data_IF_338075959429
#
_entry.id   IF_338075959429
#
_cell.length_a   1.000
_cell.length_b   1.000
_cell.length_c   1.000
_cell.angle_alpha   90.00
_cell.angle_beta   90.00
_cell.angle_gamma   90.00
#
_symmetry.space_group_name_H-M   'P 1'
#
loop_
_entity.id
_entity.type
_entity.pdbx_description
1 polymer ?
#
# COMPACT_ATOMS: atom_id res chain seq x y z
N UNK A 1 -17.49 25.72 5.83
CA UNK A 1 -18.70 24.57 5.88
C UNK A 1 -17.93 23.46 5.60
N UNK A 2 -18.13 22.28 6.15
CA UNK A 2 -17.85 20.64 5.73
C UNK A 2 -18.28 20.50 4.29
N UNK A 3 -17.49 19.92 3.85
CA UNK A 3 -17.90 19.92 2.18
C UNK A 3 -19.21 18.69 2.07
N UNK A 4 -20.17 19.00 1.27
CA UNK A 4 -21.28 18.27 1.29
C UNK A 4 -21.07 16.96 -0.31
N UNK A 5 -21.13 15.87 0.16
CA UNK A 5 -21.15 14.85 -1.01
C UNK A 5 -22.51 15.11 -1.78
N UNK A 6 -21.85 15.03 -2.93
CA UNK A 6 -22.74 15.40 -4.04
C UNK A 6 -24.02 14.08 -4.62
N UNK A 7 -24.95 14.67 -4.64
CA UNK A 7 -25.96 13.39 -4.62
C UNK A 7 -25.40 12.35 -6.15
N UNK A 8 -25.80 11.12 -5.65
CA UNK A 8 -25.33 9.78 -6.12
C UNK A 8 -24.42 9.57 -6.11
N UNK A 9 -22.94 10.65 -5.51
CA UNK A 9 -21.77 9.94 -4.99
C UNK A 9 -21.96 8.64 -4.57
N UNK A 10 -20.78 7.20 -5.35
CA UNK A 10 -21.02 6.14 -4.66
C UNK A 10 -20.00 6.43 -3.01
N UNK A 11 -20.31 5.08 -2.29
CA UNK A 11 -20.20 5.27 -0.55
C UNK A 11 -19.64 4.08 -0.81
N UNK A 12 -18.10 3.69 0.27
CA UNK A 12 -17.71 2.41 0.33
C UNK A 12 -17.27 2.65 1.48
N UNK A 13 -17.44 1.59 2.23
CA UNK A 13 -16.77 1.95 4.17
C UNK A 13 -15.24 1.35 3.84
N UNK A 14 -14.57 1.26 4.75
CA UNK A 14 -13.13 0.58 4.80
C UNK A 14 -12.41 1.05 5.87
N UNK A 15 -12.10 -0.33 6.38
CA UNK A 15 -11.29 -0.29 7.43
C UNK A 15 -9.90 0.44 6.87
N UNK A 16 -9.10 1.08 7.32
CA UNK A 16 -7.31 1.89 7.03
C UNK A 16 -6.78 0.59 7.33
N UNK A 17 -5.39 0.42 6.00
CA UNK A 17 -4.58 -0.74 5.80
C UNK A 17 -3.45 -0.53 7.56
N UNK A 18 -3.28 -1.71 7.82
CA UNK A 18 -2.15 -1.50 8.79
C UNK A 18 -1.10 -0.84 8.42
N UNK A 19 -0.01 -0.65 9.36
CA UNK A 19 0.95 0.19 8.97
C UNK A 19 2.26 -0.84 9.33
N UNK A 20 1.73 -1.42 10.77
CA UNK A 20 2.67 -2.49 10.44
C UNK A 20 3.29 -3.72 9.54
N UNK A 21 4.78 -3.79 9.78
CA UNK A 21 5.37 -5.10 9.20
C UNK A 21 5.40 -4.03 7.53
N UNK A 22 4.94 -3.32 6.84
CA UNK A 22 5.11 -2.77 5.75
C UNK A 22 6.56 -2.47 5.26
N UNK A 23 7.20 -2.23 5.93
CA UNK A 23 8.84 -2.26 5.85
C UNK A 23 9.28 -3.64 5.15
N UNK A 24 8.72 -4.43 5.60
CA UNK A 24 8.95 -5.88 4.68
C UNK A 24 8.32 -6.14 3.55
N UNK A 25 7.13 -5.61 3.28
CA UNK A 25 6.89 -5.52 1.87
C UNK A 25 7.41 -4.14 1.28
N UNK A 26 8.09 -3.36 1.38
CA UNK A 26 9.12 -2.42 0.57
C UNK A 26 10.02 -3.57 0.75
N UNK A 27 10.82 -4.22 1.14
CA UNK A 27 11.75 -4.90 0.92
C UNK A 27 11.49 -6.23 0.07
N UNK A 28 10.19 -6.87 -0.45
CA UNK A 28 10.22 -7.86 -0.92
C UNK A 28 10.82 -7.35 -2.62
N UNK A 29 11.16 -8.04 -3.00
CA UNK A 29 12.12 -7.50 -4.90
C UNK A 29 10.89 -7.79 -5.77
N UNK A 30 10.55 -7.07 -6.80
CA UNK A 30 9.90 -6.91 -7.55
C UNK A 30 9.76 -8.27 -8.45
N UNK A 31 10.49 -8.84 -8.82
CA UNK A 31 10.66 -10.12 -9.31
C UNK A 31 9.72 -11.09 -8.34
N UNK A 32 9.72 -10.58 -7.16
CA UNK A 32 9.33 -11.78 -6.12
C UNK A 32 7.64 -11.79 -6.75
N UNK A 33 7.08 -10.73 -6.71
CA UNK A 33 5.52 -10.78 -7.10
C UNK A 33 5.23 -10.64 -8.53
N UNK A 34 5.96 -10.72 -9.32
CA UNK A 34 5.78 -10.57 -10.39
C UNK A 34 5.50 -12.67 -11.20
N UNK A 35 6.66 -13.14 -10.22
CA UNK A 35 6.64 -14.33 -10.33
C UNK A 35 5.54 -15.16 -9.87
N UNK A 36 4.87 -14.44 -9.41
CA UNK A 36 3.14 -15.05 -8.95
C UNK A 36 2.14 -14.64 -10.01
N UNK A 37 2.45 -13.56 -11.01
CA UNK A 37 1.31 -12.88 -11.60
C UNK A 37 1.10 -13.86 -12.88
N UNK A 38 -0.39 -14.32 -12.62
CA UNK A 38 -1.05 -15.10 -13.92
C UNK A 38 -2.22 -14.20 -14.48
N UNK A 39 -2.00 -12.84 -14.95
CA UNK A 39 -2.89 -12.20 -15.38
C UNK A 39 -3.95 -13.10 -16.11
N UNK A 40 -3.51 -14.24 -17.49
CA UNK A 40 -4.11 -14.58 -18.18
C UNK A 40 -4.72 -16.26 -17.92
N UNK A 41 -4.70 -16.53 -16.76
CA UNK A 41 -4.80 -18.10 -15.47
C UNK A 41 -4.85 -19.02 -17.04
N UNK A 42 -3.61 -19.22 -16.79
CA UNK A 42 -2.22 -19.97 -17.96
C UNK A 42 -3.03 -21.49 -17.34
N UNK A 43 -2.54 -21.64 -16.14
CA UNK A 43 -2.61 -22.70 -15.46
C UNK A 43 -4.22 -23.39 -15.37
N UNK A 44 -5.23 -22.56 -15.60
CA UNK A 44 -6.61 -22.87 -15.66
C UNK A 44 -7.30 -23.30 -14.09
N UNK A 45 -6.75 -22.63 -13.10
CA UNK A 45 -6.90 -22.85 -11.68
C UNK A 45 -7.90 -21.37 -11.25
N UNK A 46 -8.43 -20.91 -12.39
CA UNK A 46 -9.39 -19.54 -12.36
C UNK A 46 -8.72 -18.40 -10.97
N UNK A 47 -7.71 -18.29 -11.11
CA UNK A 47 -7.12 -17.36 -10.72
C UNK A 47 -6.58 -16.01 -11.77
N UNK A 48 -6.54 -15.42 -11.71
CA UNK A 48 -5.97 -13.97 -12.41
C UNK A 48 -5.26 -13.41 -11.54
N UNK A 49 -4.24 -13.30 -10.67
CA UNK A 49 -3.26 -12.16 -10.07
C UNK A 49 -3.17 -11.16 -10.72
N UNK A 50 -2.98 -9.77 -11.15
CA UNK A 50 -2.73 -8.85 -12.48
C UNK A 50 -1.56 -7.86 -11.26
N UNK A 51 -0.52 -7.51 -11.56
CA UNK A 51 0.63 -6.38 -10.98
C UNK A 51 -0.31 -5.12 -11.51
N UNK A 52 -0.34 -4.39 -10.57
CA UNK A 52 -0.76 -2.88 -10.68
C UNK A 52 0.53 -2.01 -11.44
N UNK A 53 0.51 -1.40 -12.59
CA UNK A 53 1.71 -0.59 -12.84
C UNK A 53 1.21 1.19 -12.37
N UNK A 54 2.50 1.47 -11.98
CA UNK A 54 1.90 2.71 -11.24
C UNK A 54 3.39 3.75 -11.20
N UNK A 55 3.05 5.05 -11.72
CA UNK A 55 4.36 6.24 -12.29
C UNK A 55 4.74 6.68 -11.05
N UNK A 56 5.75 6.58 -10.39
CA UNK A 56 6.06 7.13 -8.58
C UNK A 56 6.16 9.23 -9.22
N UNK A 57 5.86 10.07 -8.67
CA UNK A 57 5.40 11.36 -8.97
C UNK A 57 6.77 11.80 -8.93
N UNK A 58 7.12 12.96 -9.48
CA UNK A 58 8.11 13.53 -9.74
C UNK A 58 9.00 13.90 -8.34
N UNK A 59 8.28 14.12 -7.60
CA UNK A 59 8.90 14.77 -6.03
C UNK A 59 9.09 13.45 -5.36
N UNK A 60 8.99 12.53 -5.25
CA UNK A 60 9.66 10.59 -4.56
C UNK A 60 11.34 11.37 -5.48
N UNK A 61 11.87 10.96 -4.38
CA UNK A 61 13.65 10.80 -4.85
C UNK A 61 13.68 9.81 -5.59
N UNK A 62 14.21 9.36 -6.56
CA UNK A 62 14.71 8.43 -7.61
C UNK A 62 15.26 6.96 -6.87
N UNK A 63 16.08 7.64 -5.34
CA UNK A 63 17.16 6.51 -4.63
C UNK A 63 16.01 5.68 -3.43
N UNK A 64 14.44 6.22 -3.34
CA UNK A 64 13.37 5.43 -2.96
C UNK A 64 13.08 4.36 -3.39
N UNK A 65 13.31 3.27 -2.54
CA UNK A 65 12.96 1.86 -3.02
C UNK A 65 11.39 1.60 -3.76
N UNK A 66 11.31 1.42 -5.62
CA UNK A 66 9.84 1.75 -6.07
C UNK A 66 10.25 2.93 -6.56
N UNK A 67 10.74 3.33 -6.75
CA UNK A 67 11.25 4.90 -7.51
C UNK A 67 11.98 5.29 -8.44
N UNK A 68 12.53 3.97 -8.59
CA UNK A 68 13.32 3.61 -10.25
C UNK A 68 12.68 3.88 -11.56
N UNK A 69 13.28 4.31 -12.57
CA UNK A 69 12.75 5.04 -13.90
C UNK A 69 11.98 3.86 -14.59
N UNK A 70 11.10 4.41 -15.11
CA UNK A 70 9.90 3.41 -15.46
C UNK A 70 8.45 3.48 -14.41
N UNK A 71 7.61 3.03 -15.01
CA UNK A 71 6.26 2.29 -14.47
C UNK A 71 6.71 1.28 -13.66
N UNK A 72 6.29 1.27 -12.20
CA UNK A 72 6.98 0.62 -11.00
C UNK A 72 5.66 0.01 -10.17
N UNK A 73 6.07 -1.43 -9.63
CA UNK A 73 4.47 -2.05 -9.54
C UNK A 73 4.32 -1.90 -8.05
N UNK A 74 3.18 -1.14 -8.60
CA UNK A 74 2.33 -0.74 -7.00
C UNK A 74 1.92 -1.60 -5.81
N UNK A 75 2.06 -1.40 -5.03
CA UNK A 75 2.73 -2.31 -3.26
C UNK A 75 1.57 -1.69 -2.51
N UNK A 76 0.85 -0.50 -2.43
CA UNK A 76 0.62 0.37 -1.15
C UNK A 76 -0.72 0.91 -1.28
N UNK A 77 -1.32 1.16 -0.46
CA UNK A 77 -3.33 1.17 -0.53
C UNK A 77 -3.46 -0.26 -1.06
N UNK A 78 -4.88 0.24 -1.07
CA UNK A 78 -6.05 -1.03 -0.94
C UNK A 78 -5.71 -1.69 -2.29
N UNK A 79 -5.03 -1.13 -3.56
CA UNK A 79 -5.14 -1.40 -5.12
C UNK A 79 -3.47 -1.03 -5.30
N UNK A 80 -2.76 -1.63 -4.71
CA UNK A 80 -1.34 -1.54 -4.68
C UNK A 80 -1.45 0.22 -6.08
N UNK A 81 -1.81 1.19 -5.23
CA UNK A 81 -1.69 2.29 -6.59
C UNK A 81 -0.46 3.42 -5.67
N UNK A 82 0.45 2.81 -5.38
CA UNK A 82 1.34 3.45 -4.96
C UNK A 82 2.27 2.79 -4.66
N UNK A 83 4.18 2.82 -5.41
CA UNK A 83 4.85 1.87 -5.65
C UNK A 83 6.16 2.18 -3.78
N UNK A 84 6.09 3.09 -3.68
CA UNK A 84 6.70 3.94 -2.48
C UNK A 84 6.54 4.24 -1.18
N UNK A 85 7.05 3.54 -0.26
CA UNK A 85 6.47 4.11 0.78
C UNK A 85 6.14 5.62 1.48
N UNK A 86 7.20 6.01 0.91
CA UNK A 86 7.72 7.99 0.91
C UNK A 86 6.63 8.03 0.31
N UNK A 87 5.93 7.53 -0.59
CA UNK A 87 4.83 8.24 -1.74
C UNK A 87 3.49 8.25 -0.24
N UNK A 88 3.62 6.81 0.08
CA UNK A 88 2.14 6.80 0.85
C UNK A 88 2.11 7.28 1.91
N UNK A 89 3.29 7.53 2.85
CA UNK A 89 3.53 8.20 3.81
C UNK A 89 3.21 9.56 3.62
N UNK A 90 3.86 10.94 2.85
CA UNK A 90 3.24 11.83 2.28
C UNK A 90 2.24 12.49 1.97
N UNK A 91 1.11 11.14 0.74
CA UNK A 91 -0.22 11.23 0.28
C UNK A 91 -0.94 11.20 1.90
N UNK A 92 -0.31 10.09 2.49
CA UNK A 92 -1.47 10.16 3.74
C UNK A 92 -1.70 11.59 4.46
N UNK A 93 -0.65 11.93 5.09
CA UNK A 93 -0.23 13.28 5.51
C UNK A 93 -1.17 14.60 4.97
N UNK A 94 -1.13 14.43 3.20
CA UNK A 94 -1.72 15.26 2.38
C UNK A 94 -3.10 14.99 2.47
N UNK A 95 -3.54 14.47 1.98
CA UNK A 95 -4.62 13.43 1.59
C UNK A 95 -5.91 13.17 2.86
N UNK A 96 -5.39 12.48 3.75
CA UNK A 96 -6.01 12.07 4.91
C UNK A 96 -5.93 12.85 6.20
N UNK A 97 -5.02 13.62 6.36
CA UNK A 97 -4.81 14.13 7.62
C UNK A 97 -5.24 16.09 7.37
N UNK A 98 -4.48 16.16 6.33
CA UNK A 98 -4.50 17.74 5.52
C UNK A 98 -3.67 18.49 6.30
N UNK A 99 -2.19 17.86 6.29
CA UNK A 99 -0.75 18.63 6.69
C UNK A 99 0.16 18.63 5.49
N UNK A 100 0.48 19.79 5.20
CA UNK A 100 1.35 19.70 4.01
C UNK A 100 2.82 20.03 4.44
N UNK A 101 3.54 19.04 3.54
CA UNK A 101 5.20 19.15 3.63
C UNK A 101 6.08 19.55 2.71
N UNK A 102 7.29 19.78 2.82
CA UNK A 102 8.42 20.26 1.81
C UNK A 102 7.89 19.37 0.32
N UNK A 103 7.47 17.95 0.55
CA UNK A 103 7.26 17.06 -0.84
C UNK A 103 5.90 17.72 -0.93
N UNK A 104 4.74 17.37 -0.68
CA UNK A 104 3.77 17.80 -1.01
C UNK A 104 3.28 19.73 -0.09
N UNK A 105 4.02 20.83 -1.03
CA UNK A 105 4.25 21.94 0.47
C UNK A 105 2.21 22.92 -0.37
N UNK A 106 1.55 22.21 -1.26
CA UNK A 106 0.28 22.70 -1.62
C UNK A 106 -1.13 22.43 -1.14
N UNK A 107 -1.96 22.93 -0.14
CA UNK A 107 -2.99 22.66 0.34
C UNK A 107 -4.06 21.80 -0.84
N UNK A 108 -4.99 20.99 -0.41
CA UNK A 108 -5.88 20.71 -0.87
C UNK A 108 -7.52 21.35 -1.40
N UNK A 109 -7.36 21.60 -2.26
CA UNK A 109 -8.57 22.48 -2.79
C UNK A 109 -9.84 21.75 -2.32
N UNK A 110 -11.05 22.38 -1.74
CA UNK A 110 -12.32 22.00 -1.65
C UNK A 110 -12.60 22.85 -3.23
N UNK A 111 -12.90 21.84 -4.05
CA UNK A 111 -13.99 22.17 -5.05
C UNK A 111 -15.23 22.61 -4.98
N UNK A 112 -15.80 22.62 -3.99
CA UNK A 112 -16.94 23.41 -4.08
C UNK A 112 -17.00 24.67 -3.42
N UNK A 113 -15.58 25.28 -2.49
CA UNK A 113 -16.01 26.49 -1.97
C UNK A 113 -14.63 27.15 -3.36
N UNK A 114 -15.08 28.40 -3.74
CA UNK A 114 -14.69 29.11 -4.54
C UNK A 114 -13.43 29.74 -4.06
N UNK A 115 -12.57 29.44 -2.94
CA UNK A 115 -11.92 29.94 -2.47
C UNK A 115 -10.55 28.91 -2.58
N UNK A 116 -9.68 29.57 -2.72
CA UNK A 116 -7.91 28.66 -2.95
C UNK A 116 -8.38 27.89 -1.37
N UNK A 117 -7.20 26.67 -1.39
CA UNK A 117 -7.03 25.94 -0.32
C UNK A 117 -6.36 27.11 0.74
N UNK A 118 -5.55 27.83 0.56
CA UNK A 118 -4.88 28.68 1.17
C UNK A 118 -6.08 29.87 2.25
N UNK A 119 -7.08 29.43 2.01
CA UNK A 119 -8.28 29.76 3.14
C UNK A 119 -8.76 28.66 4.31
N UNK A 120 -7.82 27.50 4.40
CA UNK A 120 -8.99 26.25 5.15
C UNK A 120 -7.86 26.39 6.64
N UNK A 121 -7.23 26.62 6.47
CA UNK A 121 -6.61 27.68 8.04
C UNK A 121 -6.12 28.52 7.45
N UNK A 122 -4.53 28.32 9.11
CA UNK A 122 -4.06 29.97 8.82
C UNK A 122 -2.86 29.84 9.27
N UNK A 123 -1.92 28.70 8.85
CA UNK A 123 -1.20 27.93 9.48
C UNK A 123 -0.24 28.46 7.95
N UNK A 124 1.02 28.46 8.01
CA UNK A 124 1.43 28.57 6.48
C UNK A 124 2.07 27.74 6.01
N UNK A 125 2.36 27.83 4.92
CA UNK A 125 2.50 26.24 3.79
C UNK A 125 4.08 26.24 3.51
N UNK A 126 4.55 24.97 3.57
CA UNK A 126 4.75 23.95 4.50
C UNK A 126 4.53 23.83 5.83
N UNK A 127 3.45 23.28 6.08
CA UNK A 127 3.36 22.48 7.36
C UNK A 127 4.35 22.16 8.93
N UNK A 128 4.80 21.24 7.64
CA UNK A 128 5.83 20.45 8.06
C UNK A 128 7.06 20.57 7.28
N UNK A 129 8.59 20.06 7.34
CA UNK A 129 9.58 20.05 6.89
C UNK A 129 9.50 18.47 6.55
N UNK A 130 10.06 18.18 5.36
CA UNK A 130 10.97 16.58 4.86
C UNK A 130 11.34 15.77 6.05
N UNK A 131 11.92 16.64 6.55
CA UNK A 131 13.00 15.91 7.71
C UNK A 131 11.78 14.85 8.83
N UNK A 132 10.74 15.75 8.63
CA UNK A 132 9.44 15.25 9.87
C UNK A 132 8.90 13.67 8.92
N UNK A 133 8.53 13.76 7.87
CA UNK A 133 7.75 12.80 6.85
C UNK A 133 9.07 11.72 6.87
N UNK A 134 10.72 12.12 6.09
CA UNK A 134 11.50 10.92 7.18
C UNK A 134 11.38 10.31 8.09
N UNK A 135 11.36 11.12 9.21
CA UNK A 135 11.32 9.88 10.51
C UNK A 135 10.07 9.39 10.71
N UNK A 136 9.26 9.40 10.55
CA UNK A 136 7.64 9.00 10.34
C UNK A 136 8.10 7.26 9.53
N UNK A 137 8.26 8.02 8.13
CA UNK A 137 9.03 6.80 7.34
C UNK A 137 9.93 5.60 7.79
N UNK A 138 10.93 6.71 8.24
CA UNK A 138 11.81 5.35 9.25
C UNK A 138 11.56 4.82 10.24
N UNK A 139 10.20 4.88 11.11
CA UNK A 139 9.41 4.18 11.73
C UNK A 139 8.78 3.03 11.35
N UNK A 140 7.68 3.35 10.45
CA UNK A 140 7.24 2.49 9.38
C UNK A 140 7.91 1.49 9.06
N UNK A 141 8.68 1.69 8.46
CA UNK A 141 9.64 1.11 7.71
C UNK A 141 10.18 -0.46 8.88
N UNK A 142 10.63 0.23 10.02
CA UNK A 142 10.98 -0.42 10.98
C UNK A 142 9.67 -0.74 12.14
N UNK A 143 8.91 -0.44 12.08
CA UNK A 143 7.80 -0.93 12.66
C UNK A 143 7.42 -2.66 12.12
N UNK A 144 7.71 -3.54 13.21
CA UNK A 144 7.42 -5.01 13.25
C UNK A 144 6.28 -5.55 12.77
N UNK A 145 5.74 -6.32 12.39
CA UNK A 145 4.43 -7.23 12.03
C UNK A 145 4.12 -7.49 13.72
N UNK A 146 3.05 -7.69 14.08
CA UNK A 146 2.53 -8.49 15.18
C UNK A 146 3.16 -9.58 15.49
N UNK A 147 3.23 -10.16 16.60
CA UNK A 147 3.74 -11.48 16.68
C UNK A 147 2.48 -12.39 16.83
N UNK A 148 2.91 -13.61 15.51
CA UNK A 148 1.62 -14.74 15.72
C UNK A 148 1.58 -15.42 17.07
N UNK A 149 0.05 -15.43 17.42
CA UNK A 149 -0.27 -16.46 18.20
C UNK A 149 0.42 -18.08 18.56
N UNK A 150 0.48 -18.49 19.71
CA UNK A 150 0.71 -19.76 19.75
C UNK A 150 0.55 -20.48 18.20
N UNK A 151 1.51 -21.50 18.16
CA UNK A 151 1.30 -22.70 17.91
C UNK A 151 0.37 -24.16 17.77
N UNK A 152 -0.30 -24.19 17.85
CA UNK A 152 -1.76 -25.05 18.48
C UNK A 152 -1.85 -25.89 17.58
N UNK A 153 -2.11 -27.20 18.30
CA UNK A 153 -3.20 -27.77 17.46
C UNK A 153 -4.44 -27.51 16.22
N UNK A 154 -5.19 -26.30 16.81
CA UNK A 154 -5.52 -26.16 15.96
C UNK A 154 -5.70 -25.30 15.04
N UNK A 155 -4.38 -24.29 15.21
CA UNK A 155 -3.93 -23.43 14.26
C UNK A 155 -2.97 -24.03 12.85
N UNK A 156 -2.22 -25.26 13.37
CA UNK A 156 -1.72 -26.53 12.12
C UNK A 156 -3.33 -26.92 11.15
N UNK A 157 -3.94 -27.65 12.15
CA UNK A 157 -5.54 -27.76 11.32
C UNK A 157 -5.78 -26.92 10.67
N UNK A 158 -6.06 -25.27 10.88
CA UNK A 158 -6.43 -24.46 10.19
C UNK A 158 -5.40 -24.09 8.92
N UNK A 159 -4.04 -24.45 9.07
CA UNK A 159 -3.80 -23.80 7.69
C UNK A 159 -3.28 -24.96 7.01
N UNK A 160 -3.57 -26.62 7.35
CA UNK A 160 -4.19 -27.66 6.27
C UNK A 160 -5.12 -27.58 5.82
N UNK A 161 -6.07 -27.17 5.97
CA UNK A 161 -7.34 -26.44 5.64
C UNK A 161 -7.19 -25.05 4.84
N UNK A 162 -6.52 -24.53 5.07
CA UNK A 162 -6.30 -23.19 4.37
C UNK A 162 -5.52 -23.43 3.06
N UNK A 163 -4.71 -24.16 2.66
CA UNK A 163 -4.01 -24.99 1.94
C UNK A 163 -5.02 -25.67 1.09
N UNK A 164 -5.46 -26.69 1.58
CA UNK A 164 -6.45 -27.79 0.90
C UNK A 164 -7.64 -27.02 -0.08
N UNK A 165 -8.27 -25.94 0.43
CA UNK A 165 -9.38 -25.23 -0.28
C UNK A 165 -9.32 -24.16 -1.14
N UNK A 166 -7.92 -24.16 -1.33
CA UNK A 166 -7.33 -23.03 -2.26
C UNK A 166 -6.96 -21.52 -1.87
N UNK A 167 -6.83 -21.31 -0.90
CA UNK A 167 -6.65 -20.05 -0.30
C UNK A 167 -5.21 -19.32 -0.72
N UNK A 168 -4.33 -20.49 -0.39
CA UNK A 168 -2.74 -19.92 -0.46
C UNK A 168 -2.59 -19.76 -1.95
N UNK A 169 -3.60 -20.39 -3.18
CA UNK A 169 -3.43 -19.78 -4.53
C UNK A 169 -3.13 -17.98 -4.68
N UNK A 170 -4.14 -17.14 -3.84
CA UNK A 170 -3.96 -16.01 -3.75
C UNK A 170 -3.15 -15.59 -2.63
N UNK A 171 -3.42 -16.33 -1.43
CA UNK A 171 -3.38 -15.24 -0.38
C UNK A 171 -1.76 -16.43 0.51
N UNK A 172 -0.96 -16.17 -0.67
CA UNK A 172 0.56 -16.64 -0.33
C UNK A 172 1.40 -16.53 1.02
N UNK A 173 1.72 -17.64 2.31
CA UNK A 173 1.86 -17.61 3.24
C UNK A 173 3.01 -17.27 3.77
N UNK A 174 4.38 -17.22 2.62
CA UNK A 174 5.42 -16.32 2.81
C UNK A 174 5.86 -15.99 1.55
N UNK A 175 6.49 -15.09 1.56
CA UNK A 175 7.47 -14.02 0.54
C UNK A 175 8.87 -14.23 1.28
N UNK A 176 9.81 -13.82 0.61
CA UNK A 176 11.19 -13.39 1.19
C UNK A 176 11.53 -11.76 0.40
N UNK A 177 12.14 -11.32 1.54
CA UNK A 177 12.77 -9.95 1.41
C UNK A 177 14.25 -9.84 0.35
N UNK A 178 14.54 -9.13 -0.12
CA UNK A 178 15.85 -9.21 -0.80
C UNK A 178 17.13 -8.22 -0.01
N UNK A 179 18.26 -7.96 -0.70
CA UNK A 179 18.90 -7.35 0.08
C UNK A 179 18.19 -5.84 0.43
N UNK A 180 18.44 -5.70 1.94
CA UNK A 180 18.51 -3.96 2.48
C UNK A 180 19.46 -3.39 2.83
N UNK A 181 19.48 -1.72 3.21
CA UNK A 181 20.20 -0.90 3.96
C UNK A 181 19.90 -1.36 5.16
N UNK A 182 18.78 -1.47 5.55
CA UNK A 182 17.98 -2.01 7.59
C UNK A 182 18.63 -3.60 7.17
N UNK A 183 18.97 -3.90 8.14
CA UNK A 183 19.52 -5.27 8.41
C UNK A 183 18.43 -6.29 8.82
N UNK A 184 17.48 -5.47 9.54
CA UNK A 184 16.28 -5.51 9.90
C UNK A 184 14.92 -6.36 8.68
N UNK A 185 15.54 -5.96 7.63
CA UNK A 185 14.71 -6.19 6.52
C UNK A 185 14.75 -7.18 5.66
N UNK A 186 16.31 -7.26 5.66
CA UNK A 186 17.32 -8.19 4.85
C UNK A 186 17.32 -9.36 4.66
N UNK A 187 17.11 -10.24 3.07
CA UNK A 187 16.85 -11.43 3.30
C UNK A 187 16.10 -12.51 3.98
N UNK A 188 15.64 -11.85 4.48
CA UNK A 188 14.36 -12.88 5.65
C UNK A 188 12.59 -12.85 4.87
N UNK A 189 11.98 -13.80 6.09
CA UNK A 189 10.99 -14.66 5.38
C UNK A 189 9.65 -13.30 5.80
N UNK A 190 8.94 -13.23 5.05
CA UNK A 190 7.71 -12.22 5.32
C UNK A 190 6.18 -13.08 5.58
N UNK A 191 5.71 -13.10 6.17
CA UNK A 191 4.70 -14.16 6.44
C UNK A 191 3.48 -13.32 6.38
N UNK A 192 3.18 -12.84 4.88
CA UNK A 192 2.29 -12.03 4.43
C UNK A 192 1.02 -12.94 4.17
N UNK A 193 0.93 -13.55 3.61
CA UNK A 193 -0.45 -14.40 3.23
C UNK A 193 -1.52 -13.60 2.24
N UNK A 194 -0.93 -13.15 1.28
CA UNK A 194 -0.66 -11.85 0.00
C UNK A 194 0.26 -12.10 -1.11
N UNK A 195 -0.46 -12.22 -2.10
CA UNK A 195 0.70 -12.18 -3.27
C UNK A 195 1.15 -10.90 -3.79
N UNK A 196 0.39 -10.23 -2.76
CA UNK A 196 0.38 -7.99 -3.39
C UNK A 196 -0.17 -8.13 -4.91
N UNK A 197 -1.02 -9.02 -5.71
CA UNK A 197 -1.73 -8.83 -6.96
C UNK A 197 -2.79 -8.19 -6.93
N UNK A 198 -3.43 -7.86 -7.79
CA UNK A 198 -4.78 -7.27 -7.95
C UNK A 198 -5.50 -8.69 -8.71
N UNK A 199 -6.49 -9.32 -7.87
CA UNK A 199 -7.88 -10.01 -8.26
C UNK A 199 -9.48 -9.32 -8.38
N UNK A 200 -10.21 -10.36 -9.46
CA UNK A 200 -11.07 -9.50 -9.95
C UNK A 200 -11.90 -10.85 -8.93
N UNK A 201 -12.50 -10.48 -8.03
CA UNK A 201 -13.55 -11.11 -7.00
C UNK A 201 -15.11 -11.65 -7.46
N UNK A 202 -15.33 -11.22 -9.20
CA UNK A 202 -16.60 -10.95 -9.56
C UNK A 202 -16.95 -9.64 -9.02
N UNK A 203 -18.35 -9.29 -10.14
CA UNK A 203 -19.15 -8.05 -10.31
C UNK A 203 -19.64 -7.59 -8.61
N UNK A 204 -20.23 -8.71 -7.90
CA UNK A 204 -20.70 -8.61 -6.40
C UNK A 204 -19.90 -8.01 -5.36
N UNK A 205 -18.32 -8.03 -5.81
CA UNK A 205 -16.98 -7.73 -4.71
C UNK A 205 -16.09 -6.56 -5.92
N UNK A 206 -16.50 -5.99 -6.96
CA UNK A 206 -16.21 -4.88 -7.49
C UNK A 206 -16.72 -3.59 -7.12
N UNK A 207 -16.08 -2.73 -6.43
CA UNK A 207 -16.16 -1.89 -5.90
C UNK A 207 -16.36 -0.60 -6.76
N UNK A 208 -16.49 -0.53 -8.41
CA UNK A 208 -16.57 0.05 -9.70
C UNK A 208 -15.98 1.25 -9.20
N UNK A 209 -14.79 1.21 -8.76
CA UNK A 209 -13.84 2.31 -9.03
C UNK A 209 -12.53 2.37 -9.75
N UNK A 210 -12.32 3.45 -10.22
CA UNK A 210 -10.52 3.29 -10.89
C UNK A 210 -9.99 3.15 -10.08
#
# INVERSE_FOLDING_TARGET
MPEILPAGAAVSGRLPPPVFGVGLIEAIPEATILALADSLDADGDGISGRPNWVTPPPWVPSDEPGAEPGPRLGRFSRKGQVSTLLQQVTEAYHQDIGVTSDFLPVENTNPQTSRAAEAADRVPDPEIPAATIRSVLAYIRTLAPPAPGADTPERQRGRVVFHSVGCASCHVPVLMTGPSSIPALANRPVYLYSDLLLHDMGSGLADNRP
#
